data_IF_970115844059
#
_entry.id   IF_970115844059
#
_cell.length_a   1.000
_cell.length_b   1.000
_cell.length_c   1.000
_cell.angle_alpha   90.00
_cell.angle_beta   90.00
_cell.angle_gamma   90.00
#
_symmetry.space_group_name_H-M   'P 1'
#
loop_
_entity.id
_entity.type
_entity.pdbx_description
1 polymer ?
#
# COMPACT_ATOMS: atom_id res chain seq x y z
N UNK A 1 -13.52 9.50 22.68
CA UNK A 1 -12.06 9.72 22.26
C UNK A 1 -12.18 9.36 20.42
N UNK A 2 -12.51 10.86 20.01
CA UNK A 2 -12.46 10.79 18.59
C UNK A 2 -10.57 11.23 18.26
N UNK A 3 -10.19 9.70 18.32
CA UNK A 3 -8.55 9.39 17.34
C UNK A 3 -8.51 10.71 16.40
N UNK A 4 -7.93 11.92 16.99
CA UNK A 4 -7.09 12.85 15.89
C UNK A 4 -7.02 11.64 14.74
N UNK A 5 -6.99 11.28 13.44
CA UNK A 5 -6.40 10.84 12.26
C UNK A 5 -5.59 11.94 11.65
N UNK A 6 -4.49 11.95 12.03
CA UNK A 6 -3.52 12.54 10.60
C UNK A 6 -4.39 13.06 9.41
N UNK A 7 -4.01 13.90 8.86
CA UNK A 7 -4.08 13.64 7.45
C UNK A 7 -3.67 12.98 6.46
N UNK A 8 -1.91 12.12 7.38
CA UNK A 8 -1.37 10.88 6.80
C UNK A 8 -2.06 9.53 6.87
N UNK A 9 -2.34 9.63 8.56
CA UNK A 9 -3.58 8.49 8.55
C UNK A 9 -4.57 8.04 7.39
N UNK A 10 -5.79 9.50 7.46
CA UNK A 10 -6.92 9.46 6.60
C UNK A 10 -6.26 8.96 5.27
N UNK A 11 -5.44 9.75 4.63
CA UNK A 11 -5.13 9.50 3.38
C UNK A 11 -4.53 8.07 2.94
N UNK A 12 -3.70 7.10 4.41
CA UNK A 12 -3.38 5.83 4.24
C UNK A 12 -4.49 4.91 4.05
N UNK A 13 -5.66 5.34 5.12
CA UNK A 13 -7.39 4.56 4.75
C UNK A 13 -7.45 4.60 3.50
N UNK A 14 -7.85 5.70 3.42
CA UNK A 14 -7.99 5.98 1.46
C UNK A 14 -7.66 5.26 0.60
N UNK A 15 -6.27 5.49 1.07
CA UNK A 15 -5.42 4.51 -0.59
C UNK A 15 -5.85 2.84 -0.43
N UNK A 16 -5.52 1.94 1.25
CA UNK A 16 -6.05 0.63 1.69
C UNK A 16 -7.35 0.83 1.37
N UNK A 17 -8.13 1.59 1.34
CA UNK A 17 -9.42 1.38 0.61
C UNK A 17 -9.73 1.17 -0.71
N UNK A 18 -8.95 1.84 -1.18
CA UNK A 18 -8.95 1.64 -2.78
C UNK A 18 -8.74 -0.10 -3.00
N UNK A 19 -7.61 0.16 -2.24
CA UNK A 19 -6.48 -1.28 -2.79
C UNK A 19 -7.35 -2.32 -2.37
N UNK A 20 -8.22 -2.35 -1.19
CA UNK A 20 -8.63 -3.68 -0.83
C UNK A 20 -10.14 -3.67 -1.44
N UNK A 21 -10.82 -2.24 -1.90
CA UNK A 21 -12.24 -2.33 -3.00
C UNK A 21 -12.64 -3.47 -3.56
N UNK A 22 -11.09 -4.01 -4.52
CA UNK A 22 -11.72 -4.65 -5.44
C UNK A 22 -10.21 -5.10 -5.98
N UNK A 23 -9.98 -6.44 -6.44
CA UNK A 23 -8.87 -7.24 -7.13
C UNK A 23 -8.15 -6.19 -8.16
N UNK A 24 -9.54 -5.55 -9.38
CA UNK A 24 -8.72 -4.68 -10.58
C UNK A 24 -8.48 -3.15 -9.86
N UNK A 25 -9.08 -2.89 -8.66
CA UNK A 25 -8.73 -1.36 -8.74
C UNK A 25 -6.91 -1.36 -8.22
N UNK A 26 -6.95 -2.05 -7.41
CA UNK A 26 -5.25 -2.40 -7.28
C UNK A 26 -3.99 -2.00 -8.64
N UNK A 27 -4.45 -2.85 -9.53
CA UNK A 27 -4.10 -2.68 -11.13
C UNK A 27 -4.49 -1.56 -11.43
N UNK A 28 -5.32 -0.90 -11.23
CA UNK A 28 -5.31 0.50 -11.86
C UNK A 28 -5.21 2.18 -11.41
N UNK A 29 -4.06 1.64 -10.07
CA UNK A 29 -3.59 2.85 -9.13
C UNK A 29 -2.76 3.71 -10.12
N UNK A 30 -2.14 4.42 -9.94
CA UNK A 30 -0.70 4.91 -10.38
C UNK A 30 0.34 4.87 -10.07
N UNK A 31 1.32 5.05 -10.52
CA UNK A 31 2.85 4.70 -9.68
C UNK A 31 2.80 5.37 -8.91
N UNK A 32 2.48 7.21 -8.45
CA UNK A 32 2.30 8.11 -7.71
C UNK A 32 1.50 7.73 -6.52
N UNK A 33 0.49 6.72 -6.72
CA UNK A 33 -0.67 6.44 -5.48
C UNK A 33 -0.21 4.90 -4.70
N UNK A 34 1.02 4.72 -5.47
CA UNK A 34 1.70 3.29 -5.23
C UNK A 34 3.05 3.37 -4.23
N UNK A 35 3.50 4.15 -4.76
CA UNK A 35 4.69 4.75 -3.94
C UNK A 35 4.26 5.57 -2.72
N UNK A 36 3.06 6.44 -2.99
CA UNK A 36 2.46 7.27 -1.47
C UNK A 36 1.91 6.26 -0.94
N UNK A 37 1.21 5.04 -1.48
CA UNK A 37 0.28 3.98 -0.76
C UNK A 37 2.11 3.03 0.22
N UNK A 38 2.94 2.83 -0.64
CA UNK A 38 4.23 2.32 0.09
C UNK A 38 4.86 3.28 1.49
N UNK A 39 4.58 4.30 1.19
CA UNK A 39 5.53 5.17 2.14
C UNK A 39 4.65 5.19 3.29
N UNK A 40 3.57 5.36 2.86
CA UNK A 40 2.23 5.56 4.18
C UNK A 40 2.68 4.17 5.10
N UNK A 41 2.17 3.21 4.67
CA UNK A 41 2.37 1.75 5.14
C UNK A 41 3.72 1.31 5.89
N UNK A 42 5.20 2.19 5.29
CA UNK A 42 6.03 1.69 6.04
C UNK A 42 6.23 2.50 7.33
N UNK A 43 6.19 3.95 7.13
CA UNK A 43 5.74 4.71 8.69
C UNK A 43 5.04 4.11 9.43
N UNK A 44 3.88 3.73 9.02
CA UNK A 44 2.81 3.05 10.36
C UNK A 44 3.61 1.45 10.99
N UNK A 45 3.98 1.90 12.03
CA UNK A 45 4.23 0.72 13.03
C UNK A 45 2.96 0.03 13.66
N UNK A 46 2.89 -1.36 13.11
CA UNK A 46 2.16 -2.51 13.53
C UNK A 46 2.81 -3.57 14.13
N UNK A 47 4.44 -3.51 14.68
CA UNK A 47 4.48 -4.29 15.51
C UNK A 47 4.33 -4.79 16.94
N UNK A 48 2.97 -4.16 16.74
CA UNK A 48 2.36 -4.76 18.16
C UNK A 48 1.17 -5.63 17.38
N UNK A 49 0.85 -6.08 16.85
CA UNK A 49 0.20 -6.92 15.74
C UNK A 49 0.91 -7.78 14.99
N UNK A 50 0.94 -9.16 15.30
CA UNK A 50 1.95 -10.05 14.47
C UNK A 50 0.89 -10.17 12.58
N UNK A 51 -0.41 -9.89 12.70
CA UNK A 51 -1.13 -10.12 11.94
C UNK A 51 -1.32 -9.20 11.04
N UNK A 52 -1.35 -7.78 11.59
CA UNK A 52 -1.50 -6.77 11.02
C UNK A 52 0.01 -6.92 10.03
N UNK A 53 1.15 -6.75 10.84
CA UNK A 53 2.32 -6.58 10.46
C UNK A 53 2.76 -7.44 9.53
N UNK A 54 2.42 -8.87 9.05
CA UNK A 54 2.01 -10.11 8.14
C UNK A 54 1.09 -9.48 6.97
N UNK A 55 0.50 -8.77 7.51
CA UNK A 55 -0.99 -8.26 6.07
C UNK A 55 0.11 -6.96 5.67
N UNK A 56 0.92 -5.46 6.19
CA UNK A 56 1.82 -4.96 5.96
C UNK A 56 2.73 -5.56 5.05
N UNK A 57 3.49 -6.41 5.56
CA UNK A 57 4.83 -6.72 4.34
C UNK A 57 4.36 -7.77 2.77
N UNK A 58 2.79 -8.64 3.24
CA UNK A 58 2.49 -8.65 1.74
C UNK A 58 1.61 -7.15 0.69
N UNK A 59 1.51 -6.34 1.53
CA UNK A 59 0.53 -5.39 0.61
C UNK A 59 2.13 -4.46 -0.12
N UNK A 60 3.22 -4.57 1.17
CA UNK A 60 4.31 -3.59 0.52
C UNK A 60 4.77 -4.49 -0.34
N UNK A 61 4.96 -5.63 -0.14
CA UNK A 61 5.92 -6.60 -1.18
C UNK A 61 4.84 -6.48 -2.91
N UNK A 62 3.36 -6.54 -2.82
CA UNK A 62 3.01 -6.37 -3.84
C UNK A 62 3.03 -5.23 -4.46
N UNK A 63 2.74 -4.11 -3.85
CA UNK A 63 2.64 -2.46 -4.05
C UNK A 63 4.41 -2.48 -4.44
N UNK A 64 5.49 -2.81 -4.09
CA UNK A 64 6.81 -2.76 -5.07
C UNK A 64 6.53 -3.49 -6.20
N UNK A 65 6.08 -4.83 -6.40
CA UNK A 65 6.35 -5.39 -7.55
C UNK A 65 5.33 -4.49 -8.47
N UNK A 66 4.37 -4.11 -8.63
CA UNK A 66 3.50 -3.35 -9.04
C UNK A 66 4.43 -2.18 -9.57
N UNK A 67 4.85 -1.68 -8.89
CA UNK A 67 5.81 -0.30 -8.89
C UNK A 67 7.27 -0.85 -9.98
N UNK A 68 7.54 -1.78 -9.78
CA UNK A 68 8.79 -2.22 -10.74
C UNK A 68 8.05 -2.66 -11.84
N UNK A 69 6.94 -3.48 -11.86
CA UNK A 69 6.26 -3.73 -13.61
C UNK A 69 6.13 -2.37 -14.03
N UNK A 70 5.22 -0.91 -13.73
CA UNK A 70 4.96 0.13 -14.42
C UNK A 70 6.15 0.56 -14.41
N UNK A 71 7.25 0.69 -13.65
CA UNK A 71 8.32 2.19 -13.77
C UNK A 71 9.71 1.07 -15.04
N UNK A 72 9.48 -0.18 -15.28
CA UNK A 72 10.86 -0.85 -15.85
C UNK A 72 9.78 -1.43 -17.33
N UNK A 73 8.54 -0.91 -16.95
CA UNK A 73 7.26 -1.25 -18.33
C UNK A 73 7.45 -2.96 -18.87
N UNK A 74 8.38 -3.80 -18.85
CA UNK A 74 7.91 -5.11 -19.15
C UNK A 74 9.50 -6.06 -19.03
N UNK A 75 9.51 -7.01 -18.47
CA UNK A 75 10.36 -8.27 -18.19
C UNK A 75 10.51 -8.26 -16.79
N UNK A 76 10.91 -9.30 -15.98
CA UNK A 76 11.24 -10.83 -16.25
C UNK A 76 10.27 -11.71 -15.13
N UNK A 77 9.83 -12.52 -15.54
CA UNK A 77 9.59 -13.53 -14.71
C UNK A 77 10.37 -14.32 -13.76
N UNK A 78 9.97 -14.22 -12.48
CA UNK A 78 10.96 -15.36 -11.56
C UNK A 78 9.74 -16.35 -10.60
#
# INVERSE_FOLDING_TARGET
MSKDLSVEDRERITLLQLVSSSKNEFKKLSLEQLKRLQELVEKKDYSHDKKAHKSKVKLLAKTNLRIYELEEGKGIFY
#
